data_IF_189180304620
#
_entry.id   IF_189180304620
#
_cell.length_a   1.000
_cell.length_b   1.000
_cell.length_c   1.000
_cell.angle_alpha   90.00
_cell.angle_beta   90.00
_cell.angle_gamma   90.00
#
_symmetry.space_group_name_H-M   'P 1'
#
loop_
_entity.id
_entity.type
_entity.pdbx_description
1 polymer ?
#
# COMPACT_ATOMS: atom_id res chain seq x y z
N UNK A 1 14.11 15.05 -47.72
CA UNK A 1 12.66 14.30 -47.44
C UNK A 1 13.18 15.05 -45.52
N UNK A 2 12.32 15.72 -45.13
CA UNK A 2 12.33 16.44 -43.87
C UNK A 2 12.07 15.40 -42.92
N UNK A 3 12.44 15.07 -42.06
CA UNK A 3 12.60 14.16 -41.00
C UNK A 3 12.10 15.41 -39.90
N UNK A 4 10.38 14.60 -40.10
CA UNK A 4 9.13 14.69 -38.78
C UNK A 4 9.60 14.53 -37.47
N UNK A 5 10.16 15.24 -36.66
CA UNK A 5 10.59 14.59 -35.21
C UNK A 5 8.82 14.93 -35.06
N UNK A 6 8.03 13.51 -34.74
CA UNK A 6 7.06 13.24 -34.52
C UNK A 6 7.02 13.91 -32.48
N UNK A 7 6.25 14.61 -32.55
CA UNK A 7 6.02 15.34 -30.92
C UNK A 7 5.30 13.87 -30.08
N UNK A 8 5.60 13.77 -28.76
CA UNK A 8 5.52 12.63 -27.92
C UNK A 8 3.97 12.63 -27.70
N UNK A 9 3.12 11.55 -27.82
CA UNK A 9 1.91 11.80 -27.30
C UNK A 9 1.34 12.32 -25.80
N UNK A 10 0.65 13.23 -25.62
CA UNK A 10 0.15 13.89 -24.50
C UNK A 10 -0.05 12.77 -23.70
N UNK A 11 -0.09 11.61 -23.34
CA UNK A 11 -0.28 10.62 -22.50
C UNK A 11 1.25 10.60 -21.81
N UNK A 12 2.18 10.43 -22.73
CA UNK A 12 3.43 10.63 -22.71
C UNK A 12 4.06 11.41 -21.49
N UNK A 13 3.29 12.68 -22.42
CA UNK A 13 4.13 13.89 -21.95
C UNK A 13 3.75 14.31 -20.40
N UNK A 14 2.79 14.21 -19.96
CA UNK A 14 1.67 13.46 -18.34
C UNK A 14 2.70 12.80 -17.68
N UNK A 15 3.21 11.64 -18.34
CA UNK A 15 3.85 10.66 -17.28
C UNK A 15 5.17 10.97 -17.07
N UNK A 16 5.70 11.86 -17.75
CA UNK A 16 6.97 11.96 -17.64
C UNK A 16 7.21 12.98 -16.62
N UNK A 17 6.56 13.98 -16.84
CA UNK A 17 5.95 14.87 -15.98
C UNK A 17 6.05 14.50 -14.12
N UNK A 18 5.15 13.72 -13.88
CA UNK A 18 4.58 12.27 -13.16
C UNK A 18 5.81 12.12 -12.94
N UNK A 19 6.41 11.44 -13.54
CA UNK A 19 8.43 10.27 -12.87
C UNK A 19 9.02 11.84 -12.49
N UNK A 20 9.60 12.71 -12.94
CA UNK A 20 10.22 14.24 -12.90
C UNK A 20 9.68 14.92 -11.53
N UNK A 21 8.59 14.93 -11.24
CA UNK A 21 7.43 15.53 -9.90
C UNK A 21 8.10 14.39 -8.79
N UNK A 22 8.22 13.07 -8.90
CA UNK A 22 8.47 12.35 -7.76
C UNK A 22 9.41 12.35 -7.75
N UNK A 23 10.62 12.04 -8.76
CA UNK A 23 11.86 12.23 -8.94
C UNK A 23 12.61 13.36 -7.48
N UNK A 24 11.56 14.72 -7.73
CA UNK A 24 12.18 15.42 -7.21
C UNK A 24 11.66 15.54 -5.66
N UNK A 25 10.31 14.84 -5.07
CA UNK A 25 9.64 14.91 -4.20
C UNK A 25 10.66 13.98 -3.42
N UNK A 26 10.71 12.67 -4.59
CA UNK A 26 12.09 11.93 -3.38
C UNK A 26 13.34 12.49 -3.20
N UNK A 27 13.67 12.82 -3.82
CA UNK A 27 14.82 13.88 -3.23
C UNK A 27 14.84 14.85 -2.01
N UNK A 28 13.51 15.41 -2.18
CA UNK A 28 13.15 16.61 -1.24
C UNK A 28 13.01 15.72 -0.08
N UNK A 29 12.53 14.53 0.40
CA UNK A 29 12.53 13.14 0.95
C UNK A 29 13.63 13.32 1.93
N UNK A 30 14.48 12.72 0.63
CA UNK A 30 15.85 11.71 1.50
C UNK A 30 16.64 12.95 1.92
N UNK A 31 16.73 14.38 1.33
CA UNK A 31 17.84 15.50 1.97
C UNK A 31 16.92 16.06 3.34
N UNK A 32 16.10 15.77 3.70
CA UNK A 32 14.89 16.27 4.51
C UNK A 32 15.76 15.73 6.11
N UNK A 33 16.42 14.75 6.37
CA UNK A 33 15.60 13.78 7.72
C UNK A 33 14.60 13.43 7.92
N UNK A 34 13.53 14.26 7.32
CA UNK A 34 12.12 13.62 8.33
C UNK A 34 11.97 12.16 8.18
N UNK A 35 11.32 11.58 8.88
CA UNK A 35 11.16 9.92 8.86
C UNK A 35 10.13 9.62 8.29
N UNK A 36 8.96 10.58 8.14
CA UNK A 36 7.79 10.47 7.18
C UNK A 36 7.47 11.47 6.86
N UNK A 37 6.89 11.83 5.51
CA UNK A 37 6.58 12.87 4.73
C UNK A 37 5.16 12.38 3.48
N UNK A 38 3.82 13.04 3.97
CA UNK A 38 3.11 13.29 2.51
C UNK A 38 4.06 13.67 1.48
N UNK A 39 3.79 12.82 0.28
CA UNK A 39 3.99 13.69 -1.28
C UNK A 39 3.13 14.50 -2.16
N UNK A 40 1.73 13.74 -1.80
CA UNK A 40 1.04 13.69 -2.96
C UNK A 40 -0.63 13.50 -2.33
N UNK A 41 -1.31 14.37 -2.76
CA UNK A 41 -2.90 13.61 -2.76
C UNK A 41 -3.64 14.03 -2.99
N UNK A 42 -4.95 13.06 -3.39
CA UNK A 42 -5.54 13.16 -4.13
C UNK A 42 -7.22 12.96 -3.44
N UNK A 43 -7.32 14.54 -4.11
CA UNK A 43 -8.76 15.35 -3.20
C UNK A 43 -10.07 15.00 -4.15
N UNK A 44 -10.79 14.84 -3.78
CA UNK A 44 -12.41 15.10 -4.60
C UNK A 44 -12.75 16.26 -5.62
N UNK A 45 -12.63 16.90 -4.92
CA UNK A 45 -13.01 18.27 -5.87
C UNK A 45 -11.61 18.75 -6.55
N UNK A 46 -10.24 18.25 -6.72
CA UNK A 46 -9.45 18.64 -7.71
C UNK A 46 -9.86 18.12 -9.35
N UNK A 47 -10.41 17.37 -9.56
CA UNK A 47 -11.12 17.07 -10.71
C UNK A 47 -12.48 17.88 -11.64
N UNK A 48 -12.25 18.64 -11.62
CA UNK A 48 -12.95 19.31 -12.90
C UNK A 48 -13.48 20.44 -13.29
N UNK A 49 -12.90 21.49 -14.11
CA UNK A 49 -13.24 22.52 -14.71
C UNK A 49 -11.99 23.19 -15.48
N UNK A 50 -12.58 23.23 -16.96
CA UNK A 50 -11.70 23.77 -18.19
C UNK A 50 -10.68 23.48 -18.29
N UNK A 51 -9.98 22.93 -19.77
CA UNK A 51 -8.46 22.36 -20.31
C UNK A 51 -7.59 23.76 -20.12
N UNK A 52 -6.50 22.89 -20.37
CA UNK A 52 -5.06 23.68 -20.22
C UNK A 52 -4.69 23.40 -18.75
N UNK A 53 -3.49 22.51 -18.64
CA UNK A 53 -2.53 22.21 -17.45
C UNK A 53 -2.94 21.38 -16.33
N UNK A 54 -1.95 20.05 -16.74
CA UNK A 54 -2.43 19.23 -15.75
C UNK A 54 -1.87 19.44 -14.42
N UNK A 55 -2.71 19.45 -13.74
CA UNK A 55 -2.85 19.91 -12.03
C UNK A 55 -1.64 18.93 -11.81
N UNK A 56 -0.29 19.87 -11.13
CA UNK A 56 1.05 19.42 -10.72
C UNK A 56 0.60 18.99 -9.05
N UNK A 57 0.45 17.52 -9.12
CA UNK A 57 0.41 16.77 -7.60
C UNK A 57 0.81 17.50 -6.61
N UNK A 58 0.03 17.35 -5.46
CA UNK A 58 0.97 18.39 -4.20
C UNK A 58 0.06 17.84 -3.07
N UNK A 59 0.81 17.98 -1.98
CA UNK A 59 0.46 17.65 -0.31
C UNK A 59 -0.83 18.31 0.04
N UNK A 60 -1.97 17.97 -0.15
CA UNK A 60 -2.80 18.00 0.61
C UNK A 60 -3.21 18.39 2.21
N UNK A 61 -2.48 19.07 2.58
CA UNK A 61 -3.25 18.80 4.38
C UNK A 61 -4.62 18.70 4.45
N UNK A 62 -5.07 18.05 5.37
CA UNK A 62 -6.72 17.82 5.94
C UNK A 62 -7.09 19.14 6.57
N UNK A 63 -8.38 19.97 6.10
CA UNK A 63 -8.48 21.05 6.69
C UNK A 63 -7.95 22.03 5.33
N UNK A 64 -8.06 21.77 4.21
CA UNK A 64 -7.85 22.81 2.78
C UNK A 64 -8.85 22.90 2.14
N UNK A 65 -10.68 22.85 3.03
CA UNK A 65 -11.42 23.10 2.19
C UNK A 65 -13.29 22.59 3.52
N UNK A 66 -12.86 21.43 3.86
CA UNK A 66 -13.61 20.85 4.89
C UNK A 66 -13.00 20.70 5.92
N UNK A 67 -13.80 21.47 7.13
CA UNK A 67 -13.06 20.90 8.58
C UNK A 67 -13.72 19.89 9.18
N UNK A 68 -13.38 18.76 8.34
CA UNK A 68 -14.06 17.12 8.78
C UNK A 68 -12.75 16.61 9.23
N UNK A 69 -13.00 16.32 10.28
CA UNK A 69 -11.68 15.78 11.35
C UNK A 69 -11.10 14.01 10.52
N UNK A 70 -10.09 13.94 10.34
CA UNK A 70 -9.90 12.47 9.99
C UNK A 70 -10.44 11.51 11.56
N UNK A 71 -10.99 10.36 11.77
CA UNK A 71 -11.26 9.36 12.57
C UNK A 71 -10.09 8.43 12.42
N UNK A 72 -10.29 8.11 11.40
CA UNK A 72 -9.74 6.46 10.61
C UNK A 72 -8.65 7.06 9.28
N UNK A 73 -7.65 6.67 9.81
CA UNK A 73 -6.03 6.44 9.02
C UNK A 73 -5.95 5.46 8.30
N UNK A 74 -6.50 4.72 7.34
CA UNK A 74 -6.30 3.24 6.83
C UNK A 74 -4.77 3.48 5.93
N UNK A 75 -3.93 2.88 6.60
CA UNK A 75 -2.44 2.65 6.06
C UNK A 75 -2.22 1.44 5.15
N UNK A 76 -1.92 1.17 4.16
CA UNK A 76 -1.77 0.07 3.12
C UNK A 76 0.03 0.68 2.96
N UNK A 77 0.71 -0.02 3.46
CA UNK A 77 1.83 -0.06 3.69
C UNK A 77 2.91 -1.37 2.78
N UNK A 78 3.36 -0.93 1.61
CA UNK A 78 3.83 -2.00 0.42
C UNK A 78 4.94 -1.53 0.46
N UNK A 79 5.26 -2.75 -0.87
CA UNK A 79 6.68 -2.05 -2.14
C UNK A 79 6.03 -1.55 -3.42
N UNK A 80 4.74 -1.65 -3.53
CA UNK A 80 4.23 -1.42 -4.62
C UNK A 80 4.74 -1.50 -6.25
N UNK A 81 5.02 -2.94 -5.83
CA UNK A 81 6.27 -2.80 -7.20
C UNK A 81 5.59 -4.02 -8.68
N UNK A 82 4.74 -3.89 -8.98
CA UNK A 82 3.52 -2.72 -8.93
C UNK A 82 2.15 -2.63 -7.78
N UNK A 83 1.34 -1.59 -7.63
CA UNK A 83 0.11 -2.59 -6.88
C UNK A 83 -0.55 -3.34 -8.00
N UNK A 84 -1.48 -3.99 -7.45
CA UNK A 84 -2.18 -5.13 -7.58
C UNK A 84 -3.93 -5.35 -7.18
N UNK A 85 -4.51 -6.22 -7.97
CA UNK A 85 -6.00 -6.27 -7.72
C UNK A 85 -6.30 -6.63 -6.07
N UNK A 86 -4.80 -7.36 -5.41
CA UNK A 86 -5.18 -7.76 -3.95
C UNK A 86 -5.16 -6.47 -3.25
N UNK A 87 -4.01 -5.77 -3.43
CA UNK A 87 -4.01 -4.35 -2.94
C UNK A 87 -5.35 -3.14 -2.71
N UNK A 88 -6.14 -3.69 -3.81
CA UNK A 88 -7.43 -2.93 -4.12
C UNK A 88 -8.22 -3.54 -3.43
N UNK A 89 -8.61 -5.01 -2.99
CA UNK A 89 -9.43 -5.88 -2.37
C UNK A 89 -9.14 -5.24 -1.17
N UNK A 90 -7.79 -4.98 -0.14
CA UNK A 90 -7.74 -4.80 0.90
C UNK A 90 -8.06 -3.33 1.43
N UNK A 91 -8.05 -2.37 0.31
CA UNK A 91 -7.99 -1.23 0.58
C UNK A 91 -9.41 -1.20 0.38
N UNK A 92 -10.40 -1.07 -0.63
CA UNK A 92 -11.66 -0.70 -0.83
C UNK A 92 -12.61 -1.22 0.09
N UNK A 93 -12.24 -2.56 0.74
CA UNK A 93 -13.60 -3.55 2.00
C UNK A 93 -12.85 -2.66 3.05
N UNK A 94 -11.72 -2.44 3.44
CA UNK A 94 -11.55 -1.57 4.71
C UNK A 94 -11.99 0.03 4.10
N UNK A 95 -11.68 0.87 4.01
CA UNK A 95 -12.97 2.10 2.99
C UNK A 95 -14.11 1.64 3.48
N UNK A 96 -14.91 0.80 3.23
CA UNK A 96 -16.23 0.44 2.91
C UNK A 96 -16.77 0.14 3.83
N UNK A 97 -16.00 -0.64 5.23
CA UNK A 97 -16.36 -0.63 6.20
C UNK A 97 -16.45 0.43 6.90
N UNK A 98 -15.40 1.35 7.16
CA UNK A 98 -15.18 1.92 8.13
C UNK A 98 -15.92 3.17 7.92
N UNK A 99 -16.65 3.50 6.68
CA UNK A 99 -17.57 4.24 5.61
C UNK A 99 -18.90 3.69 6.73
N UNK A 100 -19.43 2.39 6.64
CA UNK A 100 -20.57 1.78 6.79
C UNK A 100 -20.63 2.60 8.66
N UNK A 101 -19.36 2.03 9.30
CA UNK A 101 -19.88 2.42 10.77
C UNK A 101 -19.75 3.35 10.94
N UNK A 102 -19.12 4.95 10.12
CA UNK A 102 -19.04 5.83 10.90
C UNK A 102 -20.59 6.73 10.11
N UNK A 103 -21.02 6.21 9.69
CA UNK A 103 -23.01 6.81 8.51
C UNK A 103 -23.29 6.03 9.85
N UNK A 104 -23.20 5.13 10.41
CA UNK A 104 -24.15 4.50 11.67
C UNK A 104 -24.74 4.79 12.74
N UNK A 105 -23.12 5.71 13.58
CA UNK A 105 -23.10 6.19 14.51
C UNK A 105 -23.91 7.83 14.54
N UNK A 106 -23.24 8.28 13.35
CA UNK A 106 -24.50 9.73 13.34
C UNK A 106 -25.54 9.69 13.52
N UNK A 107 -26.55 8.55 12.55
CA UNK A 107 -27.85 8.12 12.83
C UNK A 107 -27.73 7.94 14.45
N UNK A 108 -27.14 7.19 15.06
CA UNK A 108 -27.98 7.07 16.48
C UNK A 108 -27.90 7.97 17.29
N UNK A 109 -27.02 9.17 16.63
CA UNK A 109 -27.33 10.25 17.72
C UNK A 109 -28.11 11.10 17.26
N UNK A 110 -29.35 11.10 17.10
CA UNK A 110 -29.88 12.14 16.43
C UNK A 110 -30.75 12.30 17.30
N UNK A 111 -31.29 10.96 17.86
CA UNK A 111 -32.71 10.93 18.73
C UNK A 111 -32.66 11.22 20.14
N UNK A 112 -31.73 11.95 20.49
CA UNK A 112 -31.95 12.65 21.94
C UNK A 112 -32.71 13.90 21.66
N UNK A 113 -33.47 14.68 23.08
CA UNK A 113 -34.11 15.69 22.63
C UNK A 113 -33.46 17.47 22.41
N UNK A 114 -34.17 17.97 22.17
CA UNK A 114 -33.21 19.39 21.66
C UNK A 114 -33.27 20.43 23.14
N UNK A 115 -32.40 21.12 22.67
CA UNK A 115 -32.00 22.33 23.51
C UNK A 115 -30.66 23.43 22.77
N UNK A 116 -31.06 24.37 22.45
CA UNK A 116 -30.12 25.27 22.19
C UNK A 116 -29.00 25.35 22.13
N UNK A 117 -28.02 24.92 20.95
CA UNK A 117 -26.74 25.46 20.55
C UNK A 117 -26.89 25.75 18.89
N UNK A 118 -26.84 26.69 18.55
CA UNK A 118 -26.53 26.68 16.78
C UNK A 118 -25.40 26.69 16.77
N UNK A 119 -24.38 25.55 16.79
CA UNK A 119 -22.94 25.26 15.93
C UNK A 119 -22.01 23.82 15.38
N UNK A 120 -22.71 22.44 15.94
CA UNK A 120 -22.13 21.54 16.25
C UNK A 120 -22.78 20.55 15.13
N UNK A 121 -23.06 21.06 13.97
CA UNK A 121 -23.59 20.07 12.90
C UNK A 121 -22.44 19.51 12.16
N UNK A 122 -21.20 19.93 12.63
CA UNK A 122 -20.16 18.87 11.20
C UNK A 122 -18.96 18.32 12.01
N UNK A 123 -18.95 17.52 13.11
CA UNK A 123 -18.25 16.69 13.22
C UNK A 123 -18.39 14.90 13.27
N UNK A 124 -18.86 15.11 12.01
CA UNK A 124 -18.79 13.68 11.13
C UNK A 124 -16.98 13.02 10.90
N UNK A 125 -17.00 11.96 11.65
CA UNK A 125 -15.32 11.74 11.35
C UNK A 125 -15.22 11.24 9.94
N UNK A 126 -13.66 11.55 9.33
CA UNK A 126 -13.46 10.94 7.68
C UNK A 126 -12.39 9.52 7.86
N UNK A 127 -12.37 9.15 6.84
CA UNK A 127 -11.93 8.06 6.19
C UNK A 127 -10.92 8.27 5.86
N UNK A 128 -9.55 8.63 5.91
CA UNK A 128 -8.46 8.67 4.99
C UNK A 128 -7.79 7.51 4.98
N UNK A 129 -7.25 7.66 3.17
CA UNK A 129 -5.92 6.37 2.74
C UNK A 129 -5.06 6.92 2.82
N UNK A 130 -4.02 6.02 3.26
CA UNK A 130 -2.17 6.40 3.17
C UNK A 130 -2.04 5.31 2.48
N UNK A 131 -1.11 5.28 1.16
CA UNK A 131 -0.54 4.89 0.43
C UNK A 131 0.94 4.56 0.84
N UNK A 132 1.53 3.80 2.02
CA UNK A 132 2.70 3.99 2.46
C UNK A 132 3.79 3.08 1.37
N UNK A 133 4.96 4.01 1.00
CA UNK A 133 6.13 3.61 0.66
C UNK A 133 7.58 3.59 1.62
N UNK A 134 8.16 2.70 2.48
CA UNK A 134 9.39 2.50 2.53
C UNK A 134 10.54 2.88 1.95
N UNK A 135 11.24 3.51 1.63
CA UNK A 135 12.40 3.66 1.18
C UNK A 135 13.73 2.99 1.93
N UNK A 136 13.67 2.82 2.93
CA UNK A 136 14.72 1.42 3.56
C UNK A 136 13.48 0.64 4.17
N UNK A 137 13.87 -0.73 3.38
CA UNK A 137 12.72 -1.69 3.90
C UNK A 137 13.72 -3.04 4.62
N UNK A 138 13.52 -3.36 5.67
CA UNK A 138 13.83 -4.25 6.56
C UNK A 138 14.40 -5.13 5.77
N UNK A 139 14.04 -5.77 4.60
CA UNK A 139 14.03 -7.12 4.38
C UNK A 139 14.28 -7.42 2.77
N UNK A 140 14.27 -6.13 2.13
CA UNK A 140 14.53 -5.88 -0.17
C UNK A 140 15.14 -4.58 -0.17
N UNK A 141 16.30 -5.45 -1.14
CA UNK A 141 17.13 -4.83 -2.33
C UNK A 141 16.09 -3.62 -3.09
N UNK A 142 16.61 -2.78 -3.19
CA UNK A 142 15.40 -2.38 -4.59
C UNK A 142 15.98 -2.97 -5.84
N UNK A 143 14.75 -3.96 -6.41
CA UNK A 143 14.70 -4.34 -7.80
C UNK A 143 13.42 -4.48 -8.34
N UNK A 144 12.77 -4.25 -9.53
CA UNK A 144 13.50 -3.50 -10.32
C UNK A 144 12.95 -2.31 -10.45
N UNK A 145 11.51 -1.63 -10.15
CA UNK A 145 11.32 -0.87 -10.83
C UNK A 145 12.11 0.47 -9.54
N UNK A 146 12.43 1.92 -10.00
CA UNK A 146 13.12 2.84 -9.22
C UNK A 146 11.41 3.49 -8.34
N UNK A 147 12.39 4.22 -7.31
CA UNK A 147 10.92 5.13 -6.21
C UNK A 147 10.22 5.59 -6.97
N UNK A 148 10.16 6.87 -7.71
CA UNK A 148 9.61 7.34 -8.72
C UNK A 148 8.65 6.89 -9.55
N UNK A 149 9.31 5.32 -10.19
CA UNK A 149 8.04 5.06 -10.98
C UNK A 149 6.93 4.34 -10.06
N UNK A 150 7.76 3.78 -8.78
CA UNK A 150 6.49 3.52 -8.36
C UNK A 150 5.35 4.01 -7.34
N UNK A 151 5.86 5.03 -7.26
CA UNK A 151 5.00 6.50 -6.47
C UNK A 151 3.73 6.81 -7.80
N UNK A 152 4.77 7.02 -9.00
CA UNK A 152 3.66 6.87 -10.65
C UNK A 152 2.74 5.61 -10.36
N UNK A 153 3.11 4.73 -10.17
CA UNK A 153 2.00 3.23 -10.30
C UNK A 153 1.26 3.80 -9.37
N UNK A 154 1.40 4.05 -7.76
CA UNK A 154 0.43 4.33 -6.38
C UNK A 154 -0.53 5.57 -7.05
N UNK A 155 -0.08 6.33 -8.13
CA UNK A 155 -0.74 7.47 -7.78
C UNK A 155 -1.82 7.01 -9.22
N UNK A 156 -1.67 6.06 -10.09
CA UNK A 156 -2.56 5.59 -10.75
C UNK A 156 -3.42 4.55 -9.96
N UNK A 157 -3.10 3.79 -9.25
CA UNK A 157 -3.83 3.10 -8.13
C UNK A 157 -4.80 3.73 -7.67
N UNK A 158 -4.19 4.89 -6.77
CA UNK A 158 -4.90 5.88 -5.99
C UNK A 158 -6.47 6.52 -7.03
N UNK A 159 -6.13 6.76 -8.46
CA UNK A 159 -7.25 7.52 -9.16
C UNK A 159 -7.94 5.90 -9.50
N UNK A 160 -7.59 4.68 -10.01
CA UNK A 160 -8.43 3.32 -10.22
C UNK A 160 -8.99 2.75 -8.96
N UNK A 161 -8.53 3.39 -7.69
CA UNK A 161 -9.29 2.86 -6.69
C UNK A 161 -10.79 3.78 -6.38
N UNK A 162 -10.47 5.03 -6.22
CA UNK A 162 -11.28 6.01 -6.22
C UNK A 162 -12.62 6.12 -7.28
N UNK A 163 -12.28 5.20 -8.77
CA UNK A 163 -13.37 5.32 -9.65
C UNK A 163 -13.84 3.86 -9.06
N UNK A 164 -12.97 2.96 -8.91
CA UNK A 164 -13.54 1.52 -8.05
C UNK A 164 -14.91 1.77 -7.04
N UNK A 165 -14.33 2.81 -6.35
CA UNK A 165 -15.45 3.24 -4.96
C UNK A 165 -16.37 4.22 -5.51
N UNK A 166 -16.64 5.09 -6.34
CA UNK A 166 -17.71 5.48 -6.89
C UNK A 166 -18.57 4.38 -7.99
N UNK A 167 -18.07 3.73 -8.00
CA UNK A 167 -18.94 2.53 -9.23
C UNK A 167 -19.98 1.58 -8.21
N UNK A 168 -18.69 1.13 -7.51
CA UNK A 168 -19.66 0.28 -6.55
C UNK A 168 -20.59 1.14 -5.24
N UNK A 169 -20.08 2.13 -4.76
CA UNK A 169 -21.25 3.24 -4.16
C UNK A 169 -22.51 3.17 -5.09
N UNK A 170 -22.20 3.23 -6.21
CA UNK A 170 -23.92 4.39 -7.17
C UNK A 170 -24.75 2.85 -7.43
N UNK A 171 -24.28 1.53 -7.76
CA UNK A 171 -24.48 0.33 -7.78
C UNK A 171 -25.26 -0.22 -6.55
N UNK A 172 -24.50 -0.07 -5.24
CA UNK A 172 -25.63 -0.52 -3.78
C UNK A 172 -26.26 0.44 -3.63
N UNK A 173 -26.27 2.12 -4.14
CA UNK A 173 -27.08 2.87 -3.79
C UNK A 173 -28.47 2.68 -4.88
N UNK A 174 -28.14 1.88 -5.58
CA UNK A 174 -29.43 1.79 -6.92
C UNK A 174 -29.92 0.02 -6.58
N UNK A 175 -28.99 -0.42 -5.98
CA UNK A 175 -30.07 -1.71 -4.95
C UNK A 175 -31.25 -1.49 -4.18
N UNK A 176 -30.30 -0.06 -3.88
CA UNK A 176 -31.23 -0.17 -2.07
C UNK A 176 -32.64 0.76 -2.70
N UNK A 177 -32.36 1.84 -3.63
CA UNK A 177 -34.29 2.65 -3.80
C UNK A 177 -34.52 1.75 -4.22
N UNK A 178 -34.37 0.33 -4.73
CA UNK A 178 -35.61 -0.92 -5.55
C UNK A 178 -36.24 -1.31 -4.33
N UNK A 179 -35.45 -1.02 -3.25
CA UNK A 179 -36.67 -1.60 -1.98
C UNK A 179 -37.00 -0.71 -0.94
N UNK A 180 -36.97 1.09 -0.92
CA UNK A 180 -37.84 1.60 -0.21
C UNK A 180 -38.39 2.78 -1.09
N UNK A 181 -39.63 2.89 -0.42
CA UNK A 181 -40.25 4.08 -1.34
C UNK A 181 -39.56 5.50 -1.12
N UNK A 182 -39.73 6.31 -2.19
CA UNK A 182 -38.64 7.13 -2.05
C UNK A 182 -38.76 8.14 -0.96
N UNK A 183 -37.83 8.61 -0.05
CA UNK A 183 -37.43 9.78 0.84
C UNK A 183 -35.88 10.15 0.08
N UNK A 184 -35.27 10.37 -0.82
CA UNK A 184 -34.18 10.92 -1.34
C UNK A 184 -33.19 12.13 -0.57
N UNK A 185 -33.07 11.96 0.39
CA UNK A 185 -31.99 12.63 1.15
C UNK A 185 -30.84 12.40 0.43
N UNK A 186 -30.06 13.11 -0.49
CA UNK A 186 -28.87 12.96 -0.86
C UNK A 186 -27.99 12.89 -0.17
N UNK A 187 -27.28 11.60 0.29
CA UNK A 187 -26.75 10.89 0.76
C UNK A 187 -25.29 11.72 0.66
N UNK A 188 -24.37 12.77 0.98
CA UNK A 188 -23.36 13.07 0.02
C UNK A 188 -22.25 11.72 0.10
N UNK A 189 -22.26 11.07 -0.71
CA UNK A 189 -21.08 10.04 -0.81
C UNK A 189 -19.54 10.30 -0.65
N UNK A 190 -19.35 10.50 0.67
CA UNK A 190 -17.76 10.79 1.32
C UNK A 190 -17.17 9.75 0.47
N UNK A 191 -16.69 11.24 -0.72
CA UNK A 191 -15.36 10.44 -1.53
C UNK A 191 -14.20 10.98 -0.67
N UNK A 192 -13.60 9.58 -0.93
CA UNK A 192 -12.12 9.11 0.14
C UNK A 192 -11.04 10.02 -0.48
N UNK A 193 -10.43 10.91 0.49
CA UNK A 193 -9.01 11.57 -0.22
C UNK A 193 -7.85 10.37 0.57
N UNK A 194 -7.52 10.22 -0.89
CA UNK A 194 -5.56 9.18 -0.76
C UNK A 194 -4.49 9.58 -0.51
N UNK A 195 -3.67 9.72 -0.23
CA UNK A 195 -2.12 10.24 0.43
C UNK A 195 -1.27 9.21 -0.31
N UNK A 196 -0.31 9.92 -0.83
CA UNK A 196 1.19 9.00 -0.58
C UNK A 196 2.32 9.50 -0.02
N UNK A 197 2.73 8.57 0.75
CA UNK A 197 3.65 8.80 1.51
C UNK A 197 4.51 8.15 1.77
N UNK A 198 6.14 8.86 1.82
CA UNK A 198 7.12 8.28 2.07
C UNK A 198 7.68 7.69 3.56
N UNK A 199 8.72 6.64 3.80
CA UNK A 199 9.15 6.87 5.32
C UNK A 199 10.40 5.85 5.18
N UNK A 200 11.90 6.60 6.24
CA UNK A 200 12.34 5.66 6.58
C UNK A 200 12.19 4.50 7.41
N UNK A 201 11.30 4.51 7.94
CA UNK A 201 10.99 3.32 8.89
C UNK A 201 10.83 2.25 8.76
N UNK A 202 11.59 1.24 8.73
CA UNK A 202 11.04 -0.46 8.61
C UNK A 202 10.25 -1.00 9.35
N UNK A 203 9.97 -0.75 10.27
CA UNK A 203 9.19 -1.66 11.18
C UNK A 203 7.53 -0.78 11.29
N UNK A 204 6.77 -1.61 11.48
CA UNK A 204 4.85 -1.19 11.79
C UNK A 204 5.01 0.14 12.87
N UNK A 205 5.52 -0.25 13.94
CA UNK A 205 5.70 0.36 14.86
C UNK A 205 6.37 1.82 14.76
N UNK A 206 7.28 1.63 14.69
CA UNK A 206 8.10 3.11 13.67
C UNK A 206 7.70 4.04 13.03
N UNK A 207 6.98 2.95 11.76
CA UNK A 207 6.05 4.01 11.17
C UNK A 207 4.80 4.34 11.58
N UNK A 208 4.55 4.21 12.44
CA UNK A 208 3.26 4.44 12.93
C UNK A 208 3.38 5.66 14.16
N UNK A 209 4.42 5.35 15.03
CA UNK A 209 5.41 6.79 15.38
C UNK A 209 5.57 7.85 14.90
N UNK A 210 6.43 7.75 13.69
CA UNK A 210 6.79 8.50 12.43
C UNK A 210 5.63 9.53 11.76
N UNK A 211 4.35 8.76 11.94
CA UNK A 211 3.24 9.48 11.14
C UNK A 211 2.93 10.43 12.14
N UNK A 212 2.43 10.04 13.33
CA UNK A 212 1.78 10.46 14.60
C UNK A 212 2.84 11.63 15.06
N UNK A 213 4.26 11.49 14.75
CA UNK A 213 5.08 12.99 15.36
C UNK A 213 4.71 13.68 14.11
N UNK A 214 4.60 13.76 12.63
CA UNK A 214 4.49 15.26 12.31
C UNK A 214 3.05 15.93 12.47
N UNK A 215 2.30 15.60 13.31
CA UNK A 215 0.74 15.96 13.65
C UNK A 215 0.40 16.27 12.44
N UNK A 216 0.02 15.66 11.00
CA UNK A 216 -0.03 15.88 9.79
C UNK A 216 -1.63 15.57 9.59
N UNK A 217 -1.92 14.43 10.27
CA UNK A 217 -3.59 14.24 10.41
C UNK A 217 -4.34 14.32 11.91
N UNK A 218 -3.21 14.76 12.56
CA UNK A 218 -3.54 15.71 14.38
C UNK A 218 -4.43 16.73 13.62
N UNK A 219 -5.56 16.66 14.10
CA UNK A 219 -6.74 17.90 13.19
C UNK A 219 -7.44 18.38 14.54
N UNK A 220 -7.54 20.28 14.30
CA UNK A 220 -8.72 20.03 15.36
C UNK A 220 -8.56 20.47 17.13
N UNK A 221 -7.31 19.95 17.82
CA UNK A 221 -7.15 19.77 19.13
C UNK A 221 -7.72 18.01 19.62
N UNK A 222 -8.51 17.23 18.77
CA UNK A 222 -9.15 16.33 18.77
C UNK A 222 -8.49 15.12 18.99
N UNK A 223 -7.38 15.15 18.89
CA UNK A 223 -6.09 14.16 19.33
C UNK A 223 -5.71 13.12 17.61
N UNK A 224 -5.32 11.93 17.60
CA UNK A 224 -4.45 11.18 16.67
C UNK A 224 -5.72 10.69 16.11
N UNK A 225 -5.92 10.42 14.61
CA UNK A 225 -6.90 9.17 14.03
C UNK A 225 -6.83 8.22 14.50
N UNK A 226 -7.49 7.05 14.62
CA UNK A 226 -7.06 5.62 14.79
C UNK A 226 -6.28 5.18 13.45
N UNK A 227 -5.32 4.26 13.44
CA UNK A 227 -4.16 4.19 12.55
C UNK A 227 -5.22 2.56 11.88
N UNK A 228 -5.43 2.46 11.10
CA UNK A 228 -5.48 0.86 10.58
C UNK A 228 -4.92 0.56 9.38
N UNK A 229 -3.92 -0.65 9.91
CA UNK A 229 -2.69 -0.94 9.19
C UNK A 229 -3.33 -2.30 8.42
N UNK A 230 -3.41 -2.31 7.09
CA UNK A 230 -3.84 -3.29 5.91
C UNK A 230 -2.40 -4.23 5.94
N UNK A 231 -2.73 -5.91 6.37
CA UNK A 231 -1.71 -6.41 5.61
C UNK A 231 -2.37 -7.82 5.77
N UNK A 232 -1.33 -8.92 4.94
CA UNK A 232 -1.64 -10.51 5.13
C UNK A 232 -1.14 -11.00 6.86
N UNK A 233 -2.38 -12.40 6.20
CA UNK A 233 -2.00 -13.09 7.59
C UNK A 233 -0.19 -13.42 7.81
N UNK A 234 0.87 -13.86 7.05
CA UNK A 234 1.86 -13.71 7.19
C UNK A 234 2.78 -12.81 7.61
N UNK A 235 2.18 -11.39 7.49
CA UNK A 235 2.77 -9.79 7.86
C UNK A 235 2.24 -10.21 9.56
N UNK A 236 1.17 -10.66 9.39
CA UNK A 236 0.67 -10.49 11.34
C UNK A 236 1.93 -11.79 12.10
N UNK A 237 1.87 -12.77 11.57
CA UNK A 237 3.14 -13.80 11.71
C UNK A 237 4.81 -12.74 12.55
N UNK A 238 4.87 -11.79 11.45
CA UNK A 238 6.08 -10.97 11.19
C UNK A 238 6.00 -9.97 12.21
N UNK A 239 5.08 -9.11 12.43
CA UNK A 239 4.65 -8.43 13.39
C UNK A 239 4.90 -9.13 15.05
N UNK A 240 4.34 -10.43 15.39
CA UNK A 240 4.36 -10.96 16.52
C UNK A 240 5.68 -11.41 16.52
N UNK A 241 5.94 -11.57 15.89
CA UNK A 241 8.12 -12.61 16.11
C UNK A 241 8.70 -11.71 16.49
N UNK A 242 9.28 -12.12 17.83
CA UNK A 242 10.63 -11.29 18.81
C UNK A 242 11.58 -10.96 18.33
N UNK A 243 12.05 -11.73 17.22
CA UNK A 243 13.28 -11.13 16.28
C UNK A 243 13.32 -10.27 15.95
N UNK A 244 12.41 -9.32 15.48
CA UNK A 244 11.94 -8.54 14.70
C UNK A 244 12.36 -6.77 16.04
N UNK A 245 12.57 -7.45 17.13
CA UNK A 245 12.66 -6.47 18.25
C UNK A 245 14.18 -6.45 19.19
N UNK A 246 14.82 -5.92 18.62
CA UNK A 246 15.96 -5.96 18.69
C UNK A 246 16.52 -5.10 20.41
N UNK A 247 16.74 -5.88 21.36
CA UNK A 247 17.17 -5.05 22.87
C UNK A 247 18.19 -4.02 22.14
N UNK A 248 17.94 -2.90 22.82
CA UNK A 248 19.68 -1.93 22.82
C UNK A 248 20.81 -3.00 23.36
N UNK A 249 21.35 -3.03 22.25
CA UNK A 249 22.88 -4.16 23.26
C UNK A 249 23.41 -3.05 24.41
N UNK A 250 22.89 -4.27 25.49
CA UNK A 250 23.42 -4.30 27.02
C UNK A 250 24.23 -2.57 27.45
N UNK A 251 23.28 -2.00 27.73
CA UNK A 251 24.07 -1.33 28.72
C UNK A 251 23.97 -1.62 29.98
N UNK A 252 25.32 -2.45 30.49
CA UNK A 252 25.69 -3.36 31.94
C UNK A 252 24.74 -2.31 32.86
N UNK A 253 24.07 -2.98 33.63
CA UNK A 253 23.49 -2.02 35.11
C UNK A 253 22.47 -1.79 35.50
N UNK A 254 21.41 -2.21 34.71
CA UNK A 254 20.08 -1.89 35.28
C UNK A 254 19.04 -2.51 35.68
N UNK A 255 19.32 -2.84 37.15
CA UNK A 255 18.20 -3.61 37.66
C UNK A 255 17.10 -3.29 38.17
N UNK A 256 16.02 -3.22 37.11
CA UNK A 256 14.56 -2.94 36.99
C UNK A 256 14.10 -4.30 35.98
N UNK A 257 12.89 -4.36 36.19
CA UNK A 257 12.25 -5.48 35.37
C UNK A 257 12.03 -4.59 33.84
N UNK A 258 12.90 -5.48 33.17
CA UNK A 258 13.27 -4.35 31.69
C UNK A 258 11.94 -5.11 30.98
N UNK A 259 11.55 -4.16 30.41
CA UNK A 259 10.11 -4.28 29.79
C UNK A 259 11.23 -4.98 28.32
N UNK A 260 10.37 -6.28 28.11
CA UNK A 260 10.53 -6.85 26.67
C UNK A 260 10.88 -5.97 25.43
N UNK A 261 11.31 -6.10 24.71
CA UNK A 261 11.77 -5.10 23.78
C UNK A 261 10.83 -5.41 22.66
N UNK A 262 9.79 -5.98 21.97
CA UNK A 262 8.57 -6.56 21.90
C UNK A 262 7.70 -5.99 22.50
N UNK A 263 7.62 -5.80 23.59
CA UNK A 263 6.30 -4.72 24.88
C UNK A 263 6.50 -3.66 24.23
N UNK A 264 7.85 -3.19 24.42
CA UNK A 264 7.93 -1.84 24.61
C UNK A 264 7.68 -1.40 22.47
N UNK A 265 7.71 -2.05 21.79
CA UNK A 265 7.55 -1.29 20.27
C UNK A 265 5.81 -2.04 20.13
N UNK A 266 5.57 -3.15 20.58
CA UNK A 266 4.24 -3.05 20.10
C UNK A 266 2.74 -2.18 20.97
N UNK A 267 3.44 -2.25 22.47
CA UNK A 267 1.97 -1.61 23.36
C UNK A 267 2.15 -0.28 22.93
N UNK A 268 2.99 0.57 22.56
CA UNK A 268 2.19 2.07 21.98
C UNK A 268 1.91 1.80 20.89
N UNK A 269 2.33 1.07 19.59
CA UNK A 269 2.08 0.83 18.73
C UNK A 269 -0.29 0.38 18.32
N UNK A 270 0.07 -0.62 19.68
CA UNK A 270 -1.56 -1.40 19.01
C UNK A 270 -2.48 -0.34 20.22
N UNK A 271 -1.93 0.30 20.98
CA UNK A 271 -2.71 1.59 21.64
C UNK A 271 -3.10 2.35 20.89
N UNK A 272 -2.67 2.73 19.80
CA UNK A 272 -2.50 4.00 18.70
C UNK A 272 -3.59 3.11 17.73
N UNK A 273 -3.57 1.94 16.76
CA UNK A 273 -3.17 1.41 15.74
C UNK A 273 -4.13 -0.39 16.17
N UNK A 274 -4.75 -0.36 14.80
CA UNK A 274 -5.43 -1.54 14.62
C UNK A 274 -4.58 -2.15 13.56
N UNK A 275 -4.59 -3.99 13.67
CA UNK A 275 -4.25 -4.09 12.25
C UNK A 275 -5.76 -5.17 11.95
N UNK A 276 -5.59 -4.89 10.11
CA UNK A 276 -6.78 -5.86 9.31
C UNK A 276 -6.06 -6.65 8.71
N UNK A 277 -6.43 -7.56 9.48
CA UNK A 277 -5.58 -9.19 8.47
C UNK A 277 -6.34 -9.28 8.00
N UNK A 278 -5.92 -9.32 6.25
CA UNK A 278 -6.74 -10.42 5.40
C UNK A 278 -5.81 -11.66 5.21
N UNK A 279 -6.46 -12.57 5.41
CA UNK A 279 -6.40 -14.30 5.76
C UNK A 279 -5.74 -14.84 4.14
N UNK A 280 -4.66 -15.56 3.93
CA UNK A 280 -4.75 -16.59 2.93
C UNK A 280 -4.43 -17.65 2.94
N UNK A 281 -5.31 -18.31 2.34
CA UNK A 281 -5.16 -20.07 2.68
C UNK A 281 -4.80 -21.12 1.57
N UNK A 282 -3.06 -20.76 2.06
CA UNK A 282 -2.44 -21.81 1.44
C UNK A 282 -1.94 -22.74 1.81
N UNK A 283 -0.98 -23.53 1.24
CA UNK A 283 -0.11 -24.92 1.84
C UNK A 283 0.97 -24.01 2.60
N UNK A 284 1.16 -23.39 2.58
CA UNK A 284 1.97 -22.32 3.02
C UNK A 284 1.86 -21.86 4.45
N UNK A 285 0.65 -21.31 4.67
CA UNK A 285 0.13 -20.37 5.58
C UNK A 285 -0.98 -20.64 6.77
N UNK A 286 -1.68 -22.18 6.19
CA UNK A 286 -2.38 -22.90 6.26
C UNK A 286 -3.89 -22.65 6.16
N UNK A 287 -4.71 -23.71 6.99
CA UNK A 287 -6.01 -23.37 6.46
C UNK A 287 -6.94 -21.92 7.54
N UNK A 288 -8.26 -21.44 7.15
CA UNK A 288 -9.01 -20.41 7.87
C UNK A 288 -8.87 -20.89 9.11
N UNK A 289 -8.96 -22.44 9.63
CA UNK A 289 -9.09 -22.15 11.03
C UNK A 289 -7.91 -22.47 11.83
N UNK A 290 -6.33 -22.82 11.27
CA UNK A 290 -5.13 -22.71 11.46
C UNK A 290 -4.83 -21.08 11.72
N UNK A 291 -5.22 -20.25 11.17
CA UNK A 291 -4.97 -18.81 11.02
C UNK A 291 -5.93 -18.24 11.99
N UNK A 292 -7.36 -18.58 12.44
CA UNK A 292 -7.75 -17.97 13.63
C UNK A 292 -7.78 -18.61 14.95
N UNK A 293 -7.08 -19.92 14.78
CA UNK A 293 -6.43 -20.84 16.11
C UNK A 293 -5.16 -20.09 16.62
N UNK A 294 -4.57 -19.60 15.23
CA UNK A 294 -2.93 -18.22 16.08
C UNK A 294 -4.26 -17.69 16.34
N UNK A 295 -4.18 -16.71 16.15
CA UNK A 295 -5.30 -14.98 16.96
C UNK A 295 -5.93 -15.41 18.26
N UNK A 296 -6.10 -16.66 18.26
CA UNK A 296 -6.85 -17.21 19.73
C UNK A 296 -6.08 -17.38 20.50
N UNK A 297 -4.91 -18.27 20.45
CA UNK A 297 -3.32 -18.46 21.20
C UNK A 297 -2.70 -17.43 21.34
N UNK A 298 -2.83 -16.17 20.30
CA UNK A 298 -2.21 -14.90 21.22
C UNK A 298 -3.09 -14.35 21.76
N UNK A 299 -4.70 -14.40 22.24
CA UNK A 299 -5.08 -13.85 23.23
C UNK A 299 -5.26 -14.82 24.28
N UNK A 300 -5.18 -15.91 24.33
CA UNK A 300 -4.57 -16.90 25.62
C UNK A 300 -2.83 -16.66 26.23
N UNK A 301 -2.31 -16.12 25.29
CA UNK A 301 -1.51 -15.77 26.76
C UNK A 301 -0.10 -16.46 25.30
N UNK A 302 0.05 -16.79 24.22
CA UNK A 302 0.62 -17.67 23.41
C UNK A 302 2.27 -17.07 23.46
N UNK A 303 2.09 -15.64 23.31
CA UNK A 303 3.57 -15.06 23.57
C UNK A 303 3.94 -14.63 25.00
N UNK A 304 3.25 -15.19 25.63
CA UNK A 304 3.78 -14.28 27.28
C UNK A 304 5.18 -14.39 27.68
N UNK A 305 5.51 -15.75 27.30
CA UNK A 305 7.14 -16.05 27.58
C UNK A 305 8.23 -15.12 26.98
N UNK A 306 7.79 -14.78 25.69
CA UNK A 306 8.71 -13.67 24.84
C UNK A 306 8.77 -12.13 25.06
N UNK A 307 7.59 -12.01 26.37
CA UNK A 307 7.00 -10.32 26.82
C UNK A 307 5.77 -10.13 25.60
N UNK A 308 4.74 -10.82 24.91
CA UNK A 308 3.89 -10.61 24.18
C UNK A 308 2.78 -10.39 25.26
N UNK A 309 1.65 -9.49 25.09
CA UNK A 309 0.07 -9.65 25.91
C UNK A 309 -0.66 -10.09 24.93
N UNK A 310 -2.09 -10.77 25.61
CA UNK A 310 -3.01 -11.25 25.14
C UNK A 310 -4.10 -10.20 24.23
N UNK A 311 -4.46 -9.12 25.20
CA UNK A 311 -4.64 -7.84 24.69
C UNK A 311 -4.20 -7.60 23.13
N UNK A 312 -3.36 -7.50 22.64
CA UNK A 312 -2.87 -7.56 21.09
C UNK A 312 -3.79 -7.79 20.58
N UNK A 313 -4.45 -9.06 20.81
CA UNK A 313 -5.40 -10.05 19.94
C UNK A 313 -6.60 -9.35 19.60
N UNK A 314 -7.42 -8.29 20.63
CA UNK A 314 -8.27 -7.28 20.46
C UNK A 314 -8.18 -6.03 19.47
N UNK A 315 -6.59 -5.87 19.10
CA UNK A 315 -6.60 -4.35 18.37
C UNK A 315 -6.14 -5.50 17.21
N UNK A 316 -6.45 -6.83 16.39
CA UNK A 316 -6.42 -7.80 15.23
C UNK A 316 -7.68 -8.05 14.96
N UNK A 317 -8.47 -7.35 13.51
CA UNK A 317 -9.32 -8.11 12.59
C UNK A 317 -8.69 -8.80 11.78
N UNK A 318 -9.13 -10.40 11.86
CA UNK A 318 -9.34 -11.44 10.38
C UNK A 318 -10.30 -11.29 9.79
N UNK A 319 -9.90 -10.63 7.94
CA UNK A 319 -10.54 -10.35 7.26
C UNK A 319 -10.44 -11.90 6.02
N UNK A 320 -11.65 -12.38 5.13
CA UNK A 320 -11.54 -12.99 4.38
C UNK A 320 -10.94 -12.42 3.40
N UNK A 321 -9.86 -13.15 2.75
CA UNK A 321 -9.39 -12.99 1.57
C UNK A 321 -9.69 -13.41 0.39
N UNK A 322 -9.06 -13.94 -0.86
CA UNK A 322 -9.69 -14.85 -1.54
C UNK A 322 -10.54 -16.07 -1.25
N UNK A 323 -11.51 -16.04 -2.58
CA UNK A 323 -12.15 -17.85 -1.94
C UNK A 323 -11.76 -18.64 -2.73
N UNK A 324 -11.71 -19.69 -1.99
CA UNK A 324 -10.95 -21.19 -2.97
C UNK A 324 -11.76 -21.26 -4.02
N UNK A 325 -10.21 -21.12 -4.88
CA UNK A 325 -10.46 -21.33 -6.74
C UNK A 325 -10.07 -19.99 -7.24
N UNK A 326 -9.77 -18.77 -6.71
CA UNK A 326 -9.85 -17.36 -7.08
C UNK A 326 -8.32 -17.52 -7.18
N UNK A 327 -8.02 -17.00 -8.82
CA UNK A 327 -6.72 -16.48 -9.11
C UNK A 327 -5.60 -16.20 -7.63
N UNK A 328 -4.57 -16.41 -7.71
CA UNK A 328 -3.42 -15.77 -7.06
C UNK A 328 -2.76 -14.50 -7.42
N UNK A 329 -3.13 -13.56 -6.55
CA UNK A 329 -2.75 -12.17 -7.43
C UNK A 329 -1.31 -11.47 -6.34
N UNK A 330 0.01 -11.32 -7.22
CA UNK A 330 0.64 -10.48 -6.91
C UNK A 330 1.69 -9.79 -8.08
N UNK A 331 2.20 -9.11 -7.60
CA UNK A 331 3.56 -7.87 -8.08
C UNK A 331 4.03 -8.93 -8.90
N UNK A 332 4.94 -10.06 -8.83
CA UNK A 332 5.51 -11.13 -9.49
C UNK A 332 4.97 -11.12 -10.78
N UNK A 333 3.66 -12.04 -10.29
CA UNK A 333 2.74 -12.25 -11.54
C UNK A 333 2.69 -11.00 -12.32
N UNK A 334 2.30 -10.36 -11.79
CA UNK A 334 1.69 -8.94 -12.66
C UNK A 334 3.25 -8.43 -13.82
N UNK A 335 4.38 -8.30 -13.03
CA UNK A 335 5.76 -8.11 -13.57
C UNK A 335 5.61 -9.05 -15.09
N UNK A 336 5.56 -10.70 -14.25
CA UNK A 336 5.70 -11.64 -15.36
C UNK A 336 4.97 -11.06 -16.21
N UNK A 337 3.38 -11.27 -16.31
CA UNK A 337 2.60 -10.94 -17.30
C UNK A 337 2.80 -9.52 -18.33
N UNK A 338 3.34 -8.74 -17.52
CA UNK A 338 3.23 -7.34 -18.31
C UNK A 338 4.85 -7.52 -19.20
N UNK A 339 5.67 -8.06 -18.70
CA UNK A 339 6.74 -8.38 -19.50
C UNK A 339 6.86 -9.49 -20.45
N UNK A 340 5.81 -10.49 -20.66
CA UNK A 340 5.37 -11.03 -21.64
C UNK A 340 4.49 -10.38 -22.66
N UNK A 341 3.86 -9.17 -22.45
CA UNK A 341 2.87 -8.52 -23.05
C UNK A 341 1.76 -9.39 -22.87
N UNK A 342 1.02 -9.83 -21.87
CA UNK A 342 -0.09 -10.76 -21.95
C UNK A 342 -1.05 -9.82 -21.24
N UNK A 343 -1.91 -8.85 -22.15
CA UNK A 343 -2.72 -8.08 -21.54
C UNK A 343 -3.99 -8.36 -21.11
N UNK A 344 -4.44 -9.72 -21.40
CA UNK A 344 -5.16 -10.60 -20.92
C UNK A 344 -4.75 -10.54 -19.30
N UNK A 345 -4.00 -11.45 -19.00
CA UNK A 345 -3.61 -11.87 -17.27
C UNK A 345 -3.09 -10.56 -16.98
N UNK A 346 -2.75 -9.26 -17.48
CA UNK A 346 -2.59 -8.33 -16.72
C UNK A 346 -3.83 -7.58 -16.53
N UNK A 347 -4.40 -7.64 -17.10
CA UNK A 347 -6.16 -6.92 -16.90
C UNK A 347 -7.10 -7.66 -16.19
N UNK A 348 -6.39 -8.67 -15.59
CA UNK A 348 -6.98 -9.74 -14.21
C UNK A 348 -6.58 -9.25 -12.89
N UNK A 349 -5.03 -9.05 -13.41
CA UNK A 349 -4.32 -8.87 -11.65
C UNK A 349 -3.95 -7.34 -11.58
N UNK A 350 -3.97 -6.65 -12.52
CA UNK A 350 -3.71 -5.09 -12.18
C UNK A 350 -5.02 -4.79 -12.59
N UNK A 351 -5.30 -2.99 -11.99
CA UNK A 351 -5.98 -2.02 -12.28
C UNK A 351 -5.66 -1.35 -13.40
N UNK A 352 -7.09 -0.34 -14.78
CA UNK A 352 -6.41 -0.36 -15.65
C UNK A 352 -5.14 0.47 -16.07
N UNK A 353 -5.02 1.69 -14.80
CA UNK A 353 -4.85 2.77 -15.44
C UNK A 353 -3.14 2.38 -14.44
N UNK A 354 -2.90 1.35 -13.40
CA UNK A 354 -2.02 0.84 -12.96
C UNK A 354 -1.23 0.03 -13.99
N UNK A 355 -1.60 -1.26 -14.77
CA UNK A 355 -1.07 -1.66 -15.64
C UNK A 355 -0.85 -0.58 -16.95
N UNK A 356 -1.44 0.28 -17.36
CA UNK A 356 -0.83 1.20 -18.37
C UNK A 356 0.37 1.68 -18.28
N UNK A 357 0.47 2.28 -16.83
CA UNK A 357 1.98 2.60 -16.38
C UNK A 357 2.73 1.66 -16.07
N UNK A 358 2.33 0.01 -16.13
CA UNK A 358 3.63 -0.61 -15.96
C UNK A 358 4.11 -0.85 -17.46
N UNK A 359 3.48 -1.12 -18.04
CA UNK A 359 3.54 -1.56 -19.50
C UNK A 359 4.55 -0.71 -20.13
N UNK A 360 3.86 0.80 -19.87
CA UNK A 360 4.50 1.77 -20.36
C UNK A 360 6.02 1.63 -19.79
N UNK A 361 6.32 1.33 -18.51
CA UNK A 361 7.63 1.22 -17.58
C UNK A 361 8.27 0.33 -18.26
N UNK A 362 7.91 -0.91 -18.48
CA UNK A 362 8.89 -1.75 -18.84
C UNK A 362 9.09 -1.84 -20.31
N UNK A 363 9.26 -1.53 -21.20
CA UNK A 363 9.26 -0.95 -22.66
C UNK A 363 9.73 0.21 -22.89
N UNK A 364 11.22 0.54 -22.71
CA UNK A 364 11.79 1.55 -22.99
C UNK A 364 12.20 1.98 -24.42
N UNK A 365 12.13 1.00 -25.04
CA UNK A 365 12.25 1.08 -26.89
C UNK A 365 10.63 2.26 -26.82
N UNK A 366 9.43 2.42 -26.55
CA UNK A 366 8.54 3.19 -26.88
C UNK A 366 9.03 4.64 -26.57
N UNK A 367 10.33 4.66 -25.73
CA UNK A 367 10.85 5.99 -25.29
C UNK A 367 12.55 6.96 -25.63
N UNK A 368 12.65 6.06 -26.79
CA UNK A 368 13.83 6.50 -27.70
C UNK A 368 13.65 6.91 -28.92
N UNK A 369 13.21 8.17 -28.76
CA UNK A 369 12.78 8.42 -30.15
C UNK A 369 14.31 9.66 -30.00
N UNK A 370 15.99 9.10 -30.05
CA UNK A 370 16.92 10.06 -30.43
C UNK A 370 17.07 10.14 -31.73
N UNK A 371 16.72 11.48 -32.49
CA UNK A 371 17.20 11.78 -33.80
C UNK A 371 19.12 12.07 -34.07
N UNK A 372 19.93 11.06 -34.00
CA UNK A 372 21.71 11.39 -34.73
C UNK A 372 21.94 9.86 -34.16
N UNK A 373 22.84 9.81 -36.10
CA UNK A 373 23.60 9.08 -36.73
C UNK A 373 24.99 8.71 -35.91
N UNK A 374 25.03 7.68 -35.87
CA UNK A 374 26.79 7.30 -35.78
C UNK A 374 26.68 6.08 -37.05
N UNK A 375 27.48 6.19 -37.72
CA UNK A 375 28.26 5.65 -38.84
C UNK A 375 29.49 5.06 -38.39
N UNK A 376 30.13 3.63 -38.73
CA UNK A 376 31.06 2.91 -38.11
C UNK A 376 30.74 1.93 -36.99
N UNK A 377 30.96 0.88 -36.99
CA UNK A 377 32.19 -0.09 -37.77
C UNK A 377 31.95 -1.53 -37.58
N UNK A 378 31.62 -1.89 -38.99
CA UNK A 378 31.79 -3.24 -39.18
C UNK A 378 32.92 -3.60 -38.88
N UNK A 379 33.04 -5.03 -38.12
CA UNK A 379 33.61 -6.47 -37.74
C UNK A 379 33.25 -7.42 -37.65
N UNK A 380 33.41 -8.57 -38.73
CA UNK A 380 33.13 -9.70 -39.05
C UNK A 380 34.10 -10.77 -38.06
N UNK A 381 33.35 -11.69 -37.27
CA UNK A 381 34.57 -12.75 -36.98
C UNK A 381 33.71 -13.67 -36.43
N UNK A 382 32.75 -14.85 -37.22
CA UNK A 382 32.18 -16.32 -37.08
C UNK A 382 33.23 -17.24 -36.69
N UNK A 383 32.69 -18.43 -36.37
CA UNK A 383 31.97 -18.96 -35.30
C UNK A 383 32.91 -20.27 -35.00
N UNK A 384 32.95 -20.78 -33.81
CA UNK A 384 33.05 -22.09 -33.61
C UNK A 384 32.46 -23.22 -32.69
N UNK A 385 31.83 -23.73 -32.16
CA UNK A 385 31.30 -25.05 -31.30
C UNK A 385 32.23 -26.29 -32.04
N UNK A 386 32.21 -27.51 -31.12
CA UNK A 386 31.51 -28.09 -30.08
C UNK A 386 31.58 -29.26 -29.04
N UNK A 387 30.90 -29.44 -28.37
CA UNK A 387 30.06 -30.56 -27.28
C UNK A 387 31.12 -31.42 -26.82
N UNK A 388 31.46 -31.31 -26.12
CA UNK A 388 31.38 -32.53 -24.91
C UNK A 388 30.95 -33.04 -23.61
N UNK A 389 29.90 -33.96 -23.58
CA UNK A 389 29.48 -34.80 -22.08
C UNK A 389 30.69 -35.68 -21.50
N UNK A 390 30.62 -36.26 -20.36
CA UNK A 390 30.83 -37.48 -19.37
C UNK A 390 29.70 -36.85 -18.48
N UNK A 391 29.47 -38.41 -18.25
CA UNK A 391 28.30 -38.79 -17.09
C UNK A 391 28.95 -39.14 -15.66
N UNK A 392 28.10 -39.25 -14.13
CA UNK A 392 28.17 -39.49 -13.24
C UNK A 392 29.48 -40.23 -12.67
N UNK A 393 30.22 -39.62 -11.61
CA UNK A 393 30.76 -40.53 -10.48
C UNK A 393 30.89 -39.66 -8.84
N UNK A 394 30.31 -39.90 -7.68
CA UNK A 394 31.10 -39.34 -6.56
C UNK A 394 30.06 -38.38 -6.07
N UNK A 395 29.04 -38.62 -5.63
CA UNK A 395 28.33 -37.95 -4.21
C UNK A 395 29.39 -37.72 -2.81
N UNK A 396 29.75 -36.35 -3.13
CA UNK A 396 30.22 -36.23 -1.86
C UNK A 396 30.70 -34.45 -1.82
N UNK A 397 30.32 -33.28 -1.11
CA UNK A 397 30.60 -32.41 -0.99
C UNK A 397 30.49 -31.78 -2.30
N UNK A 398 29.00 -30.81 -2.31
CA UNK A 398 28.59 -29.59 -2.89
C UNK A 398 27.84 -29.00 -1.88
N UNK A 399 28.93 -27.99 -1.64
CA UNK A 399 28.63 -26.15 -1.23
C UNK A 399 28.02 -25.57 -1.86
N UNK A 400 26.37 -25.83 -1.46
CA UNK A 400 25.60 -24.71 -2.54
C UNK A 400 25.86 -23.43 -2.45
N UNK A 401 26.36 -22.99 -3.27
CA UNK A 401 26.79 -21.21 -3.04
C UNK A 401 25.26 -20.18 -2.87
N UNK A 402 25.28 -19.50 -1.80
CA UNK A 402 24.73 -18.44 -1.31
C UNK A 402 23.36 -18.01 -2.34
N UNK A 403 23.80 -18.17 -3.79
CA UNK A 403 22.61 -17.34 -4.35
C UNK A 403 22.09 -18.43 -5.02
N UNK A 404 22.10 -19.58 -4.45
CA UNK A 404 20.92 -20.96 -5.16
C UNK A 404 19.95 -21.44 -4.05
N UNK A 405 19.77 -19.54 -3.07
CA UNK A 405 18.44 -20.38 -1.77
C UNK A 405 17.71 -18.82 -1.88
N UNK A 406 18.21 -18.07 -2.99
CA UNK A 406 16.86 -17.08 -3.30
C UNK A 406 15.58 -17.16 -4.42
N UNK A 407 15.50 -18.59 -4.54
CA UNK A 407 14.90 -19.37 -5.46
C UNK A 407 12.75 -19.50 -5.07
N UNK A 408 12.60 -19.63 -3.83
CA UNK A 408 11.69 -20.41 -2.37
C UNK A 408 11.21 -18.89 -2.27
N UNK A 409 11.43 -17.38 -2.57
CA UNK A 409 10.15 -16.30 -2.07
C UNK A 409 9.37 -16.20 -3.45
N UNK A 410 9.70 -16.35 -4.28
CA UNK A 410 9.05 -15.31 -5.89
C UNK A 410 7.73 -16.80 -5.96
N UNK A 411 7.47 -18.11 -5.06
CA UNK A 411 5.77 -18.58 -4.93
C UNK A 411 5.07 -18.11 -3.99
N UNK A 412 5.10 -17.04 -3.82
CA UNK A 412 4.51 -16.60 -2.63
C UNK A 412 3.66 -15.48 -2.63
N UNK A 413 3.41 -14.92 -3.64
CA UNK A 413 2.31 -13.77 -3.70
C UNK A 413 1.05 -14.24 -4.58
#
# INVERSE_FOLDING_TARGET
MSSTTAEPDPAMKSRAALVDFFSRSLTAFQSSKDAFRVVCTLSPRGGGSSGDTATIPAPGRPGGGDKRLVKSLIVLDSSFNPPTMAHLRMAASAIRDLQRTTTTMTRSGSSGLASGAVEDRAQGGSVRLLLLLAVNNADKKPKPAAFEVRLGMMYAFAADLRDELKRTGVEEASSRESMKGAETLQEEEEEVEVDLGLTTMPYFHDKSQAISDTGFYAQGGEGEPEQVYLAGYDTLIRICNPKYYSAPSSAEGAAAEAVAPIRSALDPFLNRSKLRITMRTDDEWGGEGEQVAYLQSLRDGGLEGVGGRGRWAERVEMVRGREVGEEVVSSTKVREAASAGDDEVLGRLALPLTAKQLVAASNPHLYHLEPALSIFTMQIFTPLQPRIRPTLGSLKELQIPPWLMIDILDTLE
#
